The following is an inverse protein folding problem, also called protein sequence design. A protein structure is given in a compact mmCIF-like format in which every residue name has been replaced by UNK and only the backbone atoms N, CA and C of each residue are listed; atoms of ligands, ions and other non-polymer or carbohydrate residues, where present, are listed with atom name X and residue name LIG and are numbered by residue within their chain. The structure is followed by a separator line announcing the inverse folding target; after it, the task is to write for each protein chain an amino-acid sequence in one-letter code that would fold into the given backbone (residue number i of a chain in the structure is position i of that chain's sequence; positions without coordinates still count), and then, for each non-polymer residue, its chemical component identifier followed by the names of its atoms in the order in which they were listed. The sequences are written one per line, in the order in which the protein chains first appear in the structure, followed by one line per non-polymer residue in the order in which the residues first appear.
data_IF_691525442610
#
_entry.id   IF_691525442610
#
_cell.length_a   1.000
_cell.length_b   1.000
_cell.length_c   1.000
_cell.angle_alpha   90.00
_cell.angle_beta   90.00
_cell.angle_gamma   90.00
#
_symmetry.space_group_name_H-M   'P 1'
#
loop_
_entity.id
_entity.type
_entity.pdbx_description
1 polymer ?
#
# COMPACT_ATOMS: atom_id res chain seq x y z
N UNK A 1 -22.53 6.25 -4.92
CA UNK A 1 -22.39 5.28 -5.23
C UNK A 1 -21.46 4.36 -6.12
N UNK A 2 -20.21 4.31 -4.94
CA UNK A 2 -19.28 3.40 -5.51
C UNK A 2 -19.46 2.55 -5.79
N UNK A 3 -19.55 1.64 -7.18
CA UNK A 3 -19.75 0.18 -7.41
C UNK A 3 -18.26 -0.43 -7.24
N UNK A 4 -18.35 -1.65 -5.99
CA UNK A 4 -17.51 -2.66 -5.91
C UNK A 4 -17.41 -3.46 -7.28
N UNK A 5 -15.93 -3.23 -8.03
CA UNK A 5 -15.66 -3.82 -9.26
C UNK A 5 -16.16 -5.43 -8.94
N UNK A 6 -16.79 -6.26 -10.12
CA UNK A 6 -17.33 -7.67 -9.89
C UNK A 6 -16.12 -8.37 -10.45
N UNK A 7 -14.79 -7.83 -10.47
CA UNK A 7 -13.97 -8.92 -11.47
C UNK A 7 -13.33 -9.34 -10.21
N UNK A 8 -13.44 -10.73 -10.88
CA UNK A 8 -12.96 -11.90 -10.53
C UNK A 8 -11.33 -11.88 -9.52
N UNK A 9 -10.99 -12.45 -8.71
CA UNK A 9 -9.44 -12.64 -8.28
C UNK A 9 -8.81 -13.16 -9.10
N UNK A 10 -7.51 -12.85 -9.72
CA UNK A 10 -6.72 -13.85 -10.43
C UNK A 10 -5.52 -14.54 -8.97
N UNK A 11 -5.80 -15.49 -9.72
CA UNK A 11 -4.44 -16.34 -9.06
C UNK A 11 -3.29 -16.46 -9.91
N UNK A 12 -3.19 -16.84 -11.29
CA UNK A 12 -1.49 -16.59 -12.04
C UNK A 12 -0.82 -15.66 -11.90
N UNK A 13 0.46 -16.54 -11.71
CA UNK A 13 1.15 -15.07 -11.25
C UNK A 13 1.28 -14.24 -12.41
N UNK A 14 1.69 -14.88 -13.67
CA UNK A 14 1.87 -14.66 -14.74
C UNK A 14 1.03 -13.45 -15.47
N UNK A 15 -0.47 -13.37 -14.70
CA UNK A 15 -1.54 -12.65 -14.99
C UNK A 15 -1.59 -11.62 -13.99
N UNK A 16 -1.49 -12.15 -12.74
CA UNK A 16 -0.74 -10.60 -11.80
C UNK A 16 -0.12 -9.48 -12.18
N UNK A 17 1.36 -10.05 -12.87
CA UNK A 17 2.24 -9.10 -13.21
C UNK A 17 1.85 -8.34 -14.28
N UNK A 18 1.37 -8.96 -14.98
CA UNK A 18 0.62 -8.36 -16.34
C UNK A 18 -0.46 -7.09 -15.68
N UNK A 19 -1.33 -7.40 -15.02
CA UNK A 19 -2.15 -6.67 -14.69
C UNK A 19 -2.33 -5.96 -13.55
N UNK A 20 -0.75 -5.41 -13.26
CA UNK A 20 -0.50 -4.84 -12.02
C UNK A 20 -0.75 -4.08 -11.75
N UNK A 21 -0.85 -2.91 -12.85
CA UNK A 21 -1.46 -1.14 -13.09
C UNK A 21 -1.20 -1.05 -11.65
N UNK A 22 -0.06 -0.29 -11.04
CA UNK A 22 0.07 0.40 -10.22
C UNK A 22 -0.25 1.97 -10.43
N UNK A 23 -1.03 2.34 -9.23
CA UNK A 23 -1.66 3.89 -9.36
C UNK A 23 -1.04 4.31 -7.68
N UNK A 24 -0.70 5.21 -7.72
CA UNK A 24 -0.20 6.58 -6.71
C UNK A 24 -1.24 7.55 -6.60
N UNK A 25 -1.78 7.11 -5.32
CA UNK A 25 -2.87 7.94 -4.27
C UNK A 25 -2.30 9.26 -4.49
N UNK A 26 -2.87 10.15 -4.07
CA UNK A 26 -2.38 11.53 -4.06
C UNK A 26 -2.50 11.76 -2.02
N UNK A 27 -1.27 12.56 -2.01
CA UNK A 27 -0.82 13.13 -0.69
C UNK A 27 0.20 11.94 -0.13
N UNK A 28 0.07 12.83 1.03
CA UNK A 28 1.74 12.31 1.98
C UNK A 28 0.90 11.67 3.18
N UNK A 29 1.44 10.41 3.32
CA UNK A 29 1.31 9.43 4.90
C UNK A 29 2.24 9.23 5.67
N UNK A 30 1.83 9.41 6.41
CA UNK A 30 2.64 8.29 8.07
C UNK A 30 1.91 7.41 8.82
N UNK A 31 3.01 6.26 9.61
CA UNK A 31 2.11 5.23 10.20
C UNK A 31 2.34 6.24 11.79
N UNK A 32 1.18 6.04 12.20
CA UNK A 32 1.12 5.83 13.43
C UNK A 32 0.46 5.13 14.48
N UNK A 33 0.44 4.81 16.12
CA UNK A 33 -0.31 4.49 17.06
C UNK A 33 -1.44 4.99 17.65
N UNK A 34 -2.22 4.54 17.79
CA UNK A 34 -3.30 4.98 18.83
C UNK A 34 -3.89 4.20 19.51
N UNK A 35 -4.97 4.34 20.74
CA UNK A 35 -5.46 3.64 20.83
C UNK A 35 -6.44 3.46 20.79
N UNK A 36 -7.18 2.16 21.05
CA UNK A 36 -7.86 1.57 20.06
C UNK A 36 -9.05 2.02 19.80
N UNK A 37 -9.66 2.77 21.42
CA UNK A 37 -10.56 3.99 20.84
C UNK A 37 -10.46 4.93 19.73
N UNK A 38 -9.44 5.32 19.68
CA UNK A 38 -9.13 6.98 19.20
C UNK A 38 -8.93 6.57 17.66
N UNK A 39 -9.26 5.58 16.79
CA UNK A 39 -9.27 5.81 15.39
C UNK A 39 -9.62 6.95 14.48
N UNK A 40 -8.35 7.57 14.32
CA UNK A 40 -8.83 9.00 13.42
C UNK A 40 -9.55 8.56 12.10
N UNK A 41 -10.77 9.35 11.57
CA UNK A 41 -11.66 9.00 10.99
C UNK A 41 -11.01 9.24 9.55
N UNK A 42 -10.05 9.65 9.33
CA UNK A 42 -9.62 9.52 7.58
C UNK A 42 -8.20 8.31 7.63
N UNK A 43 -8.50 7.20 8.45
CA UNK A 43 -7.32 6.49 8.39
C UNK A 43 -7.69 5.47 7.48
N UNK A 44 -6.53 4.94 6.44
CA UNK A 44 -7.08 4.41 5.38
C UNK A 44 -6.76 2.92 5.60
N UNK A 45 -5.61 2.89 6.82
CA UNK A 45 -5.51 1.37 7.15
C UNK A 45 -4.82 0.94 8.17
N UNK A 46 -5.67 0.10 8.91
CA UNK A 46 -5.69 -0.25 10.69
C UNK A 46 -5.29 -1.68 10.62
N UNK A 47 -4.77 -1.78 11.90
CA UNK A 47 -4.06 -3.43 12.41
C UNK A 47 -4.63 -2.81 14.04
N UNK A 48 -4.73 -4.05 14.62
CA UNK A 48 -4.83 -4.14 16.02
C UNK A 48 -3.66 -4.74 16.69
N UNK A 49 -2.96 -4.10 17.04
CA UNK A 49 -1.21 -4.80 18.20
C UNK A 49 -1.50 -4.08 19.37
N UNK A 50 -1.34 -5.31 19.94
CA UNK A 50 -0.84 -5.28 21.89
C UNK A 50 -2.38 -3.85 22.48
N UNK A 51 -3.40 -4.49 21.99
CA UNK A 51 -3.87 -3.64 22.60
C UNK A 51 -4.17 -2.27 21.81
N UNK A 52 -3.28 -1.71 20.99
CA UNK A 52 -3.47 -0.37 20.53
C UNK A 52 -3.67 -0.43 18.99
N UNK A 53 -3.83 0.55 17.89
CA UNK A 53 -3.99 0.50 16.99
C UNK A 53 -2.89 1.35 15.98
N UNK A 54 -2.26 0.82 15.25
CA UNK A 54 -1.41 0.87 13.94
C UNK A 54 -2.32 1.45 13.03
N UNK A 55 -2.15 2.72 12.14
CA UNK A 55 -3.12 3.15 11.31
C UNK A 55 -1.88 3.83 10.26
N UNK A 56 -2.75 3.96 9.21
CA UNK A 56 -1.74 4.82 8.11
C UNK A 56 -2.56 5.97 8.02
N UNK A 57 -2.24 7.47 8.06
CA UNK A 57 -2.93 8.85 7.83
C UNK A 57 -2.59 9.43 7.39
N UNK A 58 -2.95 10.37 6.44
CA UNK A 58 -2.21 11.64 6.12
C UNK A 58 -1.38 12.59 7.18
N UNK A 59 -0.53 12.91 6.61
CA UNK A 59 0.22 13.99 7.44
C UNK A 59 0.04 15.00 8.16
N UNK A 60 -1.20 15.62 7.72
CA UNK A 60 -1.80 16.89 8.18
C UNK A 60 -2.57 15.96 9.32
N UNK A 61 -3.30 15.07 9.27
CA UNK A 61 -3.86 14.37 10.35
C UNK A 61 -2.88 14.14 11.36
N UNK A 62 -2.01 13.33 10.91
CA UNK A 62 -0.62 12.83 12.09
C UNK A 62 -0.11 14.32 13.01
N UNK A 63 -0.36 15.81 12.25
CA UNK A 63 0.66 16.88 12.80
C UNK A 63 -0.36 17.80 13.71
N UNK A 64 -1.70 16.85 13.15
CA UNK A 64 -3.02 18.04 14.44
C UNK A 64 -2.69 16.79 15.24
N UNK A 65 -3.33 15.66 15.24
CA UNK A 65 -2.74 14.82 16.70
C UNK A 65 -1.40 15.07 17.55
N UNK A 66 -0.62 15.90 17.20
CA UNK A 66 0.48 15.61 17.88
C UNK A 66 1.34 14.13 17.80
N UNK A 67 1.27 13.67 16.41
CA UNK A 67 2.17 12.14 16.09
C UNK A 67 3.23 12.70 15.43
N UNK A 68 4.48 11.66 15.37
CA UNK A 68 5.17 11.96 14.50
C UNK A 68 4.66 11.75 13.16
N UNK A 69 5.61 13.06 12.39
CA UNK A 69 4.92 13.36 11.11
C UNK A 69 6.07 12.54 10.05
N UNK A 70 7.07 11.80 10.60
CA UNK A 70 8.54 10.98 9.38
C UNK A 70 8.07 9.38 9.82
N UNK A 71 8.69 8.55 9.24
CA UNK A 71 9.06 8.79 7.66
C UNK A 71 8.07 9.19 6.84
N UNK A 72 7.88 10.21 5.78
CA UNK A 72 6.72 10.67 4.88
C UNK A 72 6.86 9.49 3.37
N UNK A 73 5.48 9.37 3.56
CA UNK A 73 5.66 7.79 2.47
C UNK A 73 4.21 8.22 1.54
N UNK A 74 4.56 7.75 0.13
CA UNK A 74 3.26 7.81 -0.83
C UNK A 74 2.73 6.25 -0.31
N UNK A 75 1.74 6.36 -0.65
CA UNK A 75 0.84 5.11 -1.29
C UNK A 75 0.20 4.37 -2.95
N UNK A 76 1.08 3.90 -3.17
CA UNK A 76 0.59 2.79 -4.71
C UNK A 76 -0.33 1.86 -3.90
N UNK A 77 -0.81 1.95 -4.88
CA UNK A 77 -2.05 0.61 -4.78
C UNK A 77 -2.30 -0.44 -6.37
N UNK A 78 -2.00 -1.49 -6.27
CA UNK A 78 -1.80 -2.66 -7.45
C UNK A 78 -2.77 -2.34 -7.29
N UNK A 79 -3.64 -2.61 -9.23
CA UNK A 79 -4.87 -2.49 -9.07
C UNK A 79 -5.94 -3.95 -9.50
N UNK A 80 -4.63 -5.02 -9.55
CA UNK A 80 -5.03 -5.81 -10.22
C UNK A 80 -5.51 -6.65 -8.89
N UNK A 81 -6.74 -7.24 -8.93
CA UNK A 81 -7.49 -8.00 -8.08
C UNK A 81 -7.00 -9.07 -7.66
N UNK A 82 -6.15 -9.26 -6.52
CA UNK A 82 -5.50 -10.75 -6.53
C UNK A 82 -5.60 -11.26 -5.74
N UNK A 83 -6.08 -12.40 -5.91
CA UNK A 83 -6.91 -14.08 -4.52
C UNK A 83 -5.65 -13.73 -3.23
N UNK A 84 -6.68 -14.02 -2.29
CA UNK A 84 -6.04 -14.32 -1.11
C UNK A 84 -4.84 -15.49 -1.12
N UNK A 85 -5.34 -16.08 -1.84
CA UNK A 85 -4.19 -17.62 -2.38
C UNK A 85 -3.19 -17.98 -3.34
N UNK A 86 -3.26 -16.27 -4.06
CA UNK A 86 -2.60 -16.07 -4.90
C UNK A 86 -0.66 -16.20 -4.36
N UNK A 87 -0.01 -16.79 -4.97
CA UNK A 87 1.63 -16.84 -4.69
C UNK A 87 2.59 -15.48 -5.64
N UNK A 88 3.30 -15.30 -5.26
CA UNK A 88 3.86 -14.34 -5.94
C UNK A 88 3.90 -13.29 -6.19
N UNK A 89 2.91 -12.72 -5.73
CA UNK A 89 2.68 -10.92 -6.16
C UNK A 89 3.62 -10.07 -5.33
N UNK A 90 3.72 -10.36 -3.69
CA UNK A 90 4.03 -9.70 -3.03
C UNK A 90 5.31 -9.66 -2.83
N UNK A 91 5.99 -11.04 -3.27
CA UNK A 91 7.46 -11.33 -3.42
C UNK A 91 8.33 -10.19 -4.78
N UNK A 92 7.53 -10.63 -5.68
CA UNK A 92 7.97 -9.86 -7.07
C UNK A 92 7.81 -8.83 -6.72
N UNK A 93 7.08 -7.95 -6.56
CA UNK A 93 7.16 -6.11 -6.13
C UNK A 93 8.51 -5.92 -4.69
N UNK A 94 8.12 -6.82 -3.89
CA UNK A 94 9.17 -6.31 -3.22
C UNK A 94 10.38 -7.17 -3.27
N UNK A 95 11.12 -7.51 -4.34
CA UNK A 95 12.24 -7.73 -4.75
C UNK A 95 12.61 -6.98 -5.58
N UNK A 96 11.57 -6.79 -6.19
CA UNK A 96 12.03 -5.49 -7.52
C UNK A 96 12.10 -4.06 -6.78
N UNK A 97 11.40 -3.44 -5.68
CA UNK A 97 12.00 -2.26 -5.22
C UNK A 97 13.09 -2.44 -4.25
N UNK A 98 13.04 -3.99 -3.26
CA UNK A 98 14.49 -3.72 -2.81
C UNK A 98 15.80 -3.88 -4.05
N UNK A 99 15.49 -4.96 -4.59
CA UNK A 99 16.86 -4.05 -5.77
C UNK A 99 17.12 -2.76 -6.43
N UNK A 100 16.26 -1.90 -6.31
CA UNK A 100 16.34 -0.57 -6.29
C UNK A 100 17.36 0.33 -4.97
N UNK A 101 17.10 -0.53 -4.00
CA UNK A 101 17.28 0.19 -2.42
C UNK A 101 15.77 0.85 -2.02
N UNK A 102 14.98 0.28 -2.35
CA UNK A 102 13.71 1.14 -2.32
C UNK A 102 12.88 0.54 -0.84
N UNK A 103 12.67 1.22 0.29
CA UNK A 103 12.20 0.47 1.00
C UNK A 103 10.34 0.38 1.05
N UNK A 104 9.63 -0.81 1.19
CA UNK A 104 8.29 -0.96 1.12
C UNK A 104 7.41 -1.71 2.52
N UNK A 105 6.60 -0.70 2.64
CA UNK A 105 5.33 -1.84 3.34
C UNK A 105 3.98 -2.09 2.39
N UNK A 106 3.62 -3.20 2.67
CA UNK A 106 2.96 -3.75 2.02
C UNK A 106 1.60 -4.25 2.85
N UNK A 107 0.51 -3.55 2.72
CA UNK A 107 -0.75 -3.62 3.17
C UNK A 107 -1.41 -4.24 2.32
N UNK A 108 -2.10 -5.80 2.92
CA UNK A 108 -2.57 -6.46 1.88
C UNK A 108 -4.16 -6.02 2.19
N UNK A 109 -4.85 -5.72 1.19
CA UNK A 109 -6.49 -5.30 1.14
C UNK A 109 -6.79 -6.68 0.91
N UNK A 110 -8.51 -6.76 1.05
CA UNK A 110 -9.38 -7.96 0.54
C UNK A 110 -9.45 -7.89 -1.10
N UNK A 111 -8.98 -6.75 -1.69
CA UNK A 111 -8.84 -6.65 -3.16
C UNK A 111 -7.73 -6.20 -3.90
N UNK A 112 -7.14 -5.60 -3.27
CA UNK A 112 -5.74 -4.95 -4.04
C UNK A 112 -4.92 -4.63 -2.25
N UNK A 113 -3.54 -4.88 -3.04
CA UNK A 113 -2.40 -4.53 -2.54
C UNK A 113 -1.95 -3.18 -2.59
N UNK A 114 -1.50 -2.85 -1.38
CA UNK A 114 -1.35 -1.43 -1.27
C UNK A 114 0.56 -1.36 -0.63
N UNK A 115 0.82 -0.81 -1.57
CA UNK A 115 2.72 -0.48 -1.08
C UNK A 115 2.42 1.25 -0.69
N UNK A 116 3.39 0.98 0.49
CA UNK A 116 4.00 2.39 0.79
C UNK A 116 5.52 2.73 0.83
N UNK A 117 5.86 3.24 0.20
CA UNK A 117 7.57 3.74 -0.04
C UNK A 117 8.06 5.47 0.40
N UNK A 118 9.50 5.39 0.54
CA UNK A 118 9.57 6.67 0.97
C UNK A 118 8.61 7.96 -0.17
N UNK A 119 8.78 8.72 0.02
CA UNK A 119 7.99 9.87 -0.60
C UNK A 119 8.85 10.77 -2.02
N UNK A 120 10.12 10.52 -1.50
CA UNK A 120 11.39 10.92 -2.53
C UNK A 120 11.38 10.05 -3.45
N UNK A 121 11.10 8.46 -3.01
CA UNK A 121 11.22 7.36 -4.34
C UNK A 121 9.98 6.79 -4.58
N UNK A 122 8.80 7.53 -4.39
CA UNK A 122 7.43 7.11 -5.29
C UNK A 122 7.66 7.32 -6.76
N UNK A 123 8.27 7.85 -7.74
CA UNK A 123 8.29 8.26 -8.84
C UNK A 123 8.96 6.80 -9.47
N UNK A 124 10.28 6.30 -8.46
CA UNK A 124 10.77 5.22 -9.13
C UNK A 124 10.57 4.10 -8.58
N UNK A 125 9.68 3.78 -7.17
CA UNK A 125 9.39 3.00 -7.16
C UNK A 125 7.46 2.47 -8.03
N UNK A 126 7.03 3.38 -8.55
CA UNK A 126 5.69 3.63 -9.51
C UNK A 126 6.49 2.94 -10.76
N UNK A 127 7.93 3.55 -11.37
CA UNK A 127 8.38 2.60 -12.81
C UNK A 127 8.68 1.28 -12.35
N UNK A 128 8.96 0.68 -11.06
CA UNK A 128 9.39 -0.26 -11.21
C UNK A 128 8.54 -1.41 -10.80
N UNK A 129 7.72 -1.22 -10.51
CA UNK A 129 6.02 -2.01 -10.42
C UNK A 129 5.91 -1.96 -11.80
N UNK A 130 5.70 -0.68 -12.95
CA UNK A 130 5.09 -1.24 -14.13
C UNK A 130 5.63 -1.59 -15.00
N UNK A 131 7.14 -1.25 -14.47
CA UNK A 131 8.13 -2.41 -15.33
C UNK A 131 8.12 -4.20 -15.68
N UNK A 132 7.07 -4.79 -14.28
CA UNK A 132 6.58 -6.00 -14.03
C UNK A 132 5.91 -6.83 -14.35
N UNK A 133 4.98 -5.66 -15.34
CA UNK A 133 3.66 -5.81 -16.48
C UNK A 133 4.08 -6.36 -17.98
N UNK A 134 5.65 -5.66 -18.22
CA UNK A 134 6.40 -6.74 -19.23
C UNK A 134 7.39 -7.54 -19.10
N UNK A 135 7.30 -8.20 -18.22
CA UNK A 135 7.69 -9.38 -18.27
C UNK A 135 7.77 -10.74 -18.83
#
# INVERSE_FOLDING_TARGET
MLRVSDDLPVEDLGALLAGVAPIRRPGEFVFATVDAGAQPSDALATVHEDGRLSCVVAVSTARALGHPTEPVLAWITLQVHSSLTAVGLTAAVATTLAAQGIAANVIAGHRHDHVLVPIELADDALAAIQALAQR
#
